data_IF_772380585753
#
_entry.id   IF_772380585753
#
_cell.length_a   1.000
_cell.length_b   1.000
_cell.length_c   1.000
_cell.angle_alpha   90.00
_cell.angle_beta   90.00
_cell.angle_gamma   90.00
#
_symmetry.space_group_name_H-M   'P 1'
#
loop_
_entity.id
_entity.type
_entity.pdbx_description
1 polymer ?
#
# COMPACT_ATOMS: atom_id res chain seq x y z
N UNK A 1 -19.97 -13.57 10.27
CA UNK A 1 -18.64 -13.25 9.83
C UNK A 1 -18.93 -12.21 8.21
N UNK A 2 -19.39 -10.97 8.39
CA UNK A 2 -19.90 -10.10 7.08
C UNK A 2 -18.55 -9.72 6.40
N UNK A 3 -18.07 -10.72 5.24
CA UNK A 3 -16.83 -9.93 4.32
C UNK A 3 -17.57 -8.73 3.77
N UNK A 4 -17.02 -8.05 3.90
CA UNK A 4 -17.76 -6.74 3.65
C UNK A 4 -16.42 -6.53 2.25
N UNK A 5 -16.87 -6.91 0.90
CA UNK A 5 -15.84 -6.50 -0.14
C UNK A 5 -15.89 -5.14 -0.37
N UNK A 6 -14.97 -4.13 0.39
CA UNK A 6 -14.68 -3.06 0.14
C UNK A 6 -13.60 -2.29 -0.89
N UNK A 7 -14.37 -2.27 -2.57
CA UNK A 7 -13.83 -2.75 -3.73
C UNK A 7 -13.98 -0.67 -4.24
N UNK A 8 -12.73 0.01 -4.35
CA UNK A 8 -12.73 1.66 -5.02
C UNK A 8 -11.61 1.38 -6.31
N UNK A 9 -12.08 2.84 -6.92
CA UNK A 9 -10.61 3.40 -7.56
C UNK A 9 -9.50 3.42 -7.00
N UNK A 10 -8.56 2.89 -7.32
CA UNK A 10 -6.81 2.85 -6.86
C UNK A 10 -6.05 2.85 -8.19
N UNK A 11 -5.24 4.81 -7.76
CA UNK A 11 -4.40 5.07 -8.29
C UNK A 11 -3.03 5.38 -7.73
N UNK A 12 -2.09 4.71 -8.26
CA UNK A 12 -1.10 5.19 -7.66
C UNK A 12 0.00 6.28 -8.60
N UNK A 13 0.39 7.03 -8.25
CA UNK A 13 0.92 8.15 -9.03
C UNK A 13 2.21 8.65 -8.71
N UNK A 14 2.89 9.46 -9.74
CA UNK A 14 4.07 9.72 -9.43
C UNK A 14 4.33 10.78 -10.10
N UNK A 15 3.81 12.30 -9.37
CA UNK A 15 3.63 13.92 -9.68
C UNK A 15 2.39 13.47 -10.69
N UNK A 16 2.36 13.89 -11.43
CA UNK A 16 1.46 13.77 -13.04
C UNK A 16 1.28 12.21 -13.69
N UNK A 17 2.37 11.65 -13.34
CA UNK A 17 2.62 10.05 -14.18
C UNK A 17 1.60 9.41 -13.27
N UNK A 18 0.47 8.78 -14.00
CA UNK A 18 -0.39 7.56 -13.38
C UNK A 18 0.63 6.09 -13.73
N UNK A 19 1.17 5.14 -12.54
CA UNK A 19 1.80 4.39 -12.83
C UNK A 19 1.21 3.01 -12.72
N UNK A 20 -0.33 3.04 -11.88
CA UNK A 20 -1.20 1.59 -12.16
C UNK A 20 -2.52 2.60 -11.67
N UNK A 21 -3.38 2.02 -12.10
CA UNK A 21 -4.86 2.75 -11.95
C UNK A 21 -5.48 1.26 -12.07
N UNK A 22 -6.30 1.25 -11.27
CA UNK A 22 -6.88 -0.31 -10.95
C UNK A 22 -8.36 0.44 -10.22
N UNK A 23 -9.90 -0.16 -10.98
CA UNK A 23 -11.37 0.09 -10.59
C UNK A 23 -11.60 -1.32 -10.02
N UNK A 24 -12.60 -1.15 -9.27
CA UNK A 24 -12.97 -1.97 -7.76
C UNK A 24 -11.91 -2.66 -7.23
N UNK A 25 -10.66 -2.22 -6.76
CA UNK A 25 -10.09 -2.46 -5.89
C UNK A 25 -10.31 -2.75 -4.68
N UNK A 26 -9.51 -3.74 -3.88
CA UNK A 26 -10.14 -4.15 -2.33
C UNK A 26 -9.01 -3.11 -1.67
N UNK A 27 -9.18 -1.63 -1.44
CA UNK A 27 -8.51 -0.70 -0.58
C UNK A 27 -8.54 -0.94 0.81
N UNK A 28 -9.27 -1.83 1.32
CA UNK A 28 -9.63 -1.84 2.55
C UNK A 28 -8.45 -3.10 3.26
N UNK A 29 -8.41 -4.15 2.03
CA UNK A 29 -7.74 -5.54 2.20
C UNK A 29 -6.19 -4.79 2.21
N UNK A 30 -6.18 -3.69 0.99
CA UNK A 30 -4.50 -3.21 1.23
C UNK A 30 -4.24 -2.46 2.50
N UNK A 31 -4.97 -1.28 2.92
CA UNK A 31 -4.65 -0.70 3.76
C UNK A 31 -4.26 -1.34 5.25
N UNK A 32 -5.19 -2.30 5.56
CA UNK A 32 -4.97 -3.35 6.70
C UNK A 32 -3.07 -3.94 6.07
N UNK A 33 -3.12 -4.64 4.94
CA UNK A 33 -1.56 -5.18 4.96
C UNK A 33 -0.57 -4.43 5.23
N UNK A 34 -0.54 -2.75 4.62
CA UNK A 34 -0.19 -1.98 4.80
C UNK A 34 0.26 -1.80 6.11
N UNK A 35 -0.65 -1.34 7.02
CA UNK A 35 -0.79 -1.32 8.44
C UNK A 35 0.49 -2.86 9.16
N UNK A 36 0.01 -3.93 8.33
CA UNK A 36 0.14 -5.10 9.08
C UNK A 36 2.04 -4.87 8.91
N UNK A 37 2.51 -4.21 7.46
CA UNK A 37 3.61 -4.43 7.05
C UNK A 37 4.62 -2.97 7.38
N UNK A 38 4.21 -1.83 7.60
CA UNK A 38 4.54 -1.15 8.78
C UNK A 38 4.54 -1.26 10.33
N UNK A 39 3.93 -2.06 10.53
CA UNK A 39 4.13 -2.65 12.11
C UNK A 39 5.44 -3.62 11.82
N UNK A 40 5.93 -4.32 10.95
CA UNK A 40 7.04 -4.74 10.97
C UNK A 40 8.47 -4.19 11.54
N UNK A 41 9.35 -5.00 12.65
CA UNK A 41 10.47 -4.29 12.69
C UNK A 41 11.49 -3.71 11.88
N UNK A 42 12.19 -2.87 11.42
CA UNK A 42 12.97 -2.80 10.11
C UNK A 42 14.10 -3.58 9.63
N UNK A 43 14.44 -4.59 11.25
CA UNK A 43 15.53 -5.67 10.59
C UNK A 43 14.17 -6.21 9.90
N UNK A 44 13.20 -6.90 9.80
CA UNK A 44 12.42 -8.13 9.46
C UNK A 44 11.64 -7.69 8.53
N UNK A 45 11.27 -6.21 8.33
CA UNK A 45 10.22 -5.61 7.64
C UNK A 45 9.74 -6.34 6.09
N UNK A 46 11.38 -6.33 5.63
CA UNK A 46 11.13 -6.90 4.15
C UNK A 46 10.53 -5.89 2.97
N UNK A 47 10.40 -6.40 1.83
CA UNK A 47 10.21 -5.84 0.65
C UNK A 47 8.13 -6.44 0.97
N UNK A 48 7.17 -5.30 0.52
CA UNK A 48 5.95 -5.13 0.10
C UNK A 48 4.88 -6.20 -0.56
N UNK A 49 4.73 -6.85 -0.47
CA UNK A 49 3.47 -7.39 -2.00
C UNK A 49 2.45 -7.65 -1.51
N UNK A 50 1.65 -7.33 -2.02
CA UNK A 50 0.03 -7.27 -1.79
C UNK A 50 -0.67 -8.72 -2.18
N UNK A 51 -0.89 -9.30 -1.22
CA UNK A 51 -1.41 -10.54 -1.57
C UNK A 51 -3.12 -10.55 -0.74
N UNK A 52 -3.68 -10.05 -2.05
CA UNK A 52 -5.30 -10.70 -2.00
C UNK A 52 -6.43 -11.95 -2.72
N UNK A 53 -7.16 -11.80 -2.29
CA UNK A 53 -7.71 -13.20 -2.78
C UNK A 53 -8.79 -12.50 -3.81
N UNK A 54 -8.89 -11.59 -4.20
CA UNK A 54 -9.25 -10.79 -5.42
C UNK A 54 -8.27 -11.20 -6.53
N UNK A 55 -7.35 -11.14 -6.27
CA UNK A 55 -6.13 -11.32 -7.63
C UNK A 55 -5.83 -12.74 -7.69
N UNK A 56 -5.41 -13.26 -8.62
CA UNK A 56 -4.81 -14.19 -8.95
C UNK A 56 -3.56 -14.51 -8.04
N UNK A 57 -2.52 -13.21 -8.77
CA UNK A 57 -0.85 -13.09 -8.73
C UNK A 57 -0.78 -12.30 -7.41
N UNK A 58 0.06 -12.53 -6.76
CA UNK A 58 0.59 -11.54 -5.65
C UNK A 58 1.41 -9.91 -6.33
N UNK A 59 1.29 -9.59 -5.87
CA UNK A 59 2.03 -8.06 -6.03
C UNK A 59 1.43 -7.11 -6.84
N UNK A 60 -0.25 -7.38 -6.43
CA UNK A 60 -0.76 -5.80 -7.54
C UNK A 60 -0.34 -4.65 -7.21
N UNK A 61 -0.21 -4.40 -5.63
CA UNK A 61 0.84 -3.92 -4.54
C UNK A 61 1.97 -4.20 -4.63
N UNK A 62 3.23 -3.89 -4.99
CA UNK A 62 4.38 -3.97 -4.38
C UNK A 62 5.32 -2.90 -4.33
N UNK A 63 5.78 -2.60 -3.06
CA UNK A 63 6.91 -1.84 -2.35
C UNK A 63 8.41 -2.53 -2.37
N UNK A 64 9.34 -2.04 -2.91
CA UNK A 64 10.35 -2.53 -2.77
C UNK A 64 11.58 -1.41 -2.56
N UNK A 65 12.46 -1.94 -1.70
CA UNK A 65 13.97 -0.99 -1.63
C UNK A 65 14.42 -1.08 -2.92
N UNK A 66 14.90 0.71 -3.05
CA UNK A 66 16.10 0.08 -4.08
C UNK A 66 17.81 -0.10 -3.18
N UNK A 67 18.69 -0.58 -4.18
CA UNK A 67 19.94 -0.99 -3.46
C UNK A 67 21.05 0.28 -3.05
N UNK A 68 21.07 0.13 -2.04
CA UNK A 68 21.75 1.75 -1.25
C UNK A 68 23.33 1.23 -2.42
N UNK A 69 23.56 2.75 -2.61
CA UNK A 69 25.27 3.62 -3.73
C UNK A 69 25.40 4.17 -2.31
N UNK A 70 26.92 3.40 -2.11
CA UNK A 70 27.17 3.76 -0.56
C UNK A 70 27.09 4.72 -0.02
N UNK A 71 26.84 5.23 1.67
CA UNK A 71 26.30 6.30 2.09
C UNK A 71 24.84 6.99 2.17
N UNK A 72 24.01 6.17 0.97
CA UNK A 72 22.96 6.90 1.33
C UNK A 72 21.68 6.15 2.08
N UNK A 73 20.73 7.30 2.31
CA UNK A 73 19.25 6.69 2.94
C UNK A 73 18.28 5.73 2.81
N UNK A 74 18.15 4.51 2.80
CA UNK A 74 17.18 3.94 2.24
C UNK A 74 16.03 4.55 1.42
N UNK A 75 15.54 3.75 0.03
CA UNK A 75 15.04 4.55 -0.73
C UNK A 75 13.82 3.02 -1.09
N UNK A 76 12.52 4.12 -1.15
CA UNK A 76 11.60 3.10 -1.83
C UNK A 76 10.71 3.33 -2.94
N UNK A 77 10.35 2.45 -3.97
CA UNK A 77 9.84 2.43 -5.28
C UNK A 77 8.09 1.86 -4.81
N UNK A 78 7.29 2.38 -5.30
CA UNK A 78 5.71 1.29 -5.34
C UNK A 78 5.67 0.95 -7.01
N UNK A 79 4.92 -0.13 -7.64
CA UNK A 79 4.66 -0.29 -8.28
C UNK A 79 3.62 -1.30 -8.55
N UNK A 80 2.98 -2.63 -9.19
CA UNK A 80 2.38 -3.24 -9.71
C UNK A 80 3.08 -4.75 -10.88
N UNK A 81 2.44 -5.57 -10.23
CA UNK A 81 2.73 -7.62 -11.12
C UNK A 81 2.55 -6.69 -12.42
N UNK A 82 1.23 -6.28 -12.40
CA UNK A 82 1.01 -6.11 -14.41
C UNK A 82 1.00 -4.95 -15.15
N UNK A 83 2.19 -4.35 -14.48
CA UNK A 83 3.10 -3.04 -15.06
C UNK A 83 4.36 -3.50 -14.37
N UNK A 84 5.03 -4.76 -14.76
CA UNK A 84 6.16 -5.28 -14.12
C UNK A 84 7.51 -4.36 -14.16
N UNK A 85 7.50 -3.44 -14.83
CA UNK A 85 8.61 -2.77 -15.40
C UNK A 85 8.22 -1.14 -14.94
N UNK A 86 7.21 -0.39 -14.64
CA UNK A 86 6.52 0.57 -14.03
C UNK A 86 6.40 0.66 -12.75
N UNK A 87 7.90 1.87 -12.77
CA UNK A 87 8.00 2.31 -11.12
C UNK A 87 7.68 3.83 -10.82
N UNK A 88 6.97 3.91 -9.41
CA UNK A 88 7.48 5.24 -8.84
C UNK A 88 8.72 5.46 -8.49
N UNK A 89 9.15 7.02 -8.82
CA UNK A 89 10.28 7.57 -8.47
C UNK A 89 10.44 7.15 -7.02
N UNK A 90 12.07 6.90 -6.88
CA UNK A 90 12.10 6.34 -5.26
C UNK A 90 12.35 7.29 -4.22
N UNK A 91 11.73 7.54 -3.18
CA UNK A 91 11.39 8.02 -1.67
C UNK A 91 12.04 7.46 -0.85
N UNK A 92 12.56 8.95 0.33
CA UNK A 92 12.81 8.65 1.66
C UNK A 92 11.32 7.80 2.24
N UNK A 93 11.94 6.54 3.44
CA UNK A 93 11.38 5.80 4.32
C UNK A 93 10.13 6.88 5.00
N UNK A 94 10.32 8.03 5.37
CA UNK A 94 9.63 9.32 5.90
C UNK A 94 8.45 9.53 5.02
N UNK A 95 8.91 9.98 3.79
CA UNK A 95 7.89 10.37 3.42
C UNK A 95 6.57 9.23 2.61
N UNK A 96 7.43 8.08 2.49
CA UNK A 96 6.66 6.49 1.93
C UNK A 96 5.34 6.44 2.76
N UNK A 97 6.13 6.74 4.11
CA UNK A 97 5.04 6.32 5.60
C UNK A 97 3.80 7.48 5.68
N UNK A 98 4.31 8.44 5.28
CA UNK A 98 3.02 9.33 5.32
C UNK A 98 1.92 9.35 4.57
N UNK A 99 2.86 9.19 2.65
CA UNK A 99 1.96 8.71 1.72
C UNK A 99 1.15 7.16 2.34
N UNK A 100 1.33 6.13 2.98
CA UNK A 100 0.66 5.05 3.22
C UNK A 100 -0.45 5.35 4.74
N UNK A 101 -0.08 6.33 5.31
CA UNK A 101 -0.84 6.49 6.47
C UNK A 101 -2.13 7.74 6.06
N UNK A 102 -1.89 8.61 5.09
CA UNK A 102 -2.53 9.73 4.75
C UNK A 102 -3.92 8.42 3.63
N UNK A 103 -3.21 7.50 3.13
CA UNK A 103 -3.92 6.42 2.28
C UNK A 103 -4.60 5.61 3.50
N UNK A 104 -4.34 5.06 4.66
CA UNK A 104 -4.94 4.27 5.22
C UNK A 104 -6.36 5.27 6.12
N UNK A 105 -5.92 6.14 6.50
CA UNK A 105 -6.75 7.09 7.15
C UNK A 105 -8.09 7.43 5.91
N UNK A 106 -7.37 7.98 5.05
CA UNK A 106 -8.64 8.19 3.88
C UNK A 106 -9.70 7.16 3.78
N UNK A 107 -8.85 5.56 3.47
CA UNK A 107 -9.88 4.11 3.76
C UNK A 107 -11.01 3.81 4.50
N UNK A 108 -9.96 4.07 5.81
CA UNK A 108 -10.99 4.24 7.31
C UNK A 108 -12.00 5.16 7.56
N UNK A 109 -11.96 6.43 6.69
CA UNK A 109 -12.65 7.16 6.93
C UNK A 109 -14.13 6.84 5.88
N UNK A 110 -13.58 6.23 4.65
CA UNK A 110 -14.84 5.55 3.94
C UNK A 110 -15.45 4.29 4.49
N UNK A 111 -14.81 3.48 5.16
CA UNK A 111 -15.09 2.41 5.58
C UNK A 111 -16.09 2.90 6.66
N UNK A 112 -15.66 4.26 7.76
CA UNK A 112 -17.03 3.97 8.65
C UNK A 112 -18.31 5.16 7.75
N UNK A 113 -18.03 5.72 6.87
CA UNK A 113 -19.31 6.24 6.05
C UNK A 113 -19.99 5.26 5.24
N UNK A 114 -19.50 4.35 5.29
CA UNK A 114 -20.31 3.29 4.42
C UNK A 114 -20.95 2.10 5.70
N UNK A 115 -20.83 2.66 7.15
CA UNK A 115 -21.33 2.52 8.04
C UNK A 115 -21.24 0.51 8.31
N UNK A 116 -19.12 0.48 7.71
CA UNK A 116 -18.43 -0.57 8.52
C UNK A 116 -17.77 -0.27 9.88
N UNK A 117 -17.46 -1.24 10.48
CA UNK A 117 -16.84 -1.66 11.44
C UNK A 117 -15.25 -0.91 10.81
N UNK A 118 -14.69 0.19 11.61
CA UNK A 118 -13.25 1.05 11.24
C UNK A 118 -12.29 -0.32 11.77
N UNK A 119 -12.61 -1.19 12.79
CA UNK A 119 -11.36 -2.16 13.46
C UNK A 119 -11.16 -3.23 11.89
N UNK A 120 -11.95 -2.89 11.26
CA UNK A 120 -11.35 -3.99 9.37
C UNK A 120 -10.27 -3.67 9.41
N UNK A 121 -9.49 -2.26 9.54
CA UNK A 121 -8.44 -1.89 9.41
C UNK A 121 -8.04 -1.57 10.63
N UNK A 122 -6.67 -1.77 11.14
CA UNK A 122 -5.99 -1.41 12.12
C UNK A 122 -5.60 -0.44 12.46
N UNK A 123 -5.64 -0.27 13.76
CA UNK A 123 -4.99 1.77 14.06
C UNK A 123 -3.22 1.22 13.36
N UNK A 124 -3.32 2.72 12.85
CA UNK A 124 -1.56 2.86 12.32
C UNK A 124 -0.22 2.56 13.61
N UNK A 125 0.60 1.74 13.88
CA UNK A 125 1.59 1.57 14.32
C UNK A 125 2.18 2.53 14.66
N UNK A 126 2.12 2.85 16.84
CA UNK A 126 2.72 4.13 17.37
C UNK A 126 4.15 3.74 17.12
#
# INVERSE_FOLDING_TARGET
MLLVDIESDLIIRDGDRVVMAEGLFPVAELARALVGWLGRPAGARGDFEFDSMSYADVGEVRISRIPRISGSSERWRVGSVSEPDSWTSAVGWEVLVAEIERFVSAVREDVVALGADPGLIPDLPV
#
